data_IF_316273241990
#
_entry.id   IF_316273241990
#
_cell.length_a   1.000
_cell.length_b   1.000
_cell.length_c   1.000
_cell.angle_alpha   90.00
_cell.angle_beta   90.00
_cell.angle_gamma   90.00
#
_symmetry.space_group_name_H-M   'P 1'
#
loop_
_entity.id
_entity.type
_entity.pdbx_description
1 polymer ?
#
# COMPACT_ATOMS: atom_id res chain seq x y z
N UNK A 1 9.00 -65.09 -43.90
CA UNK A 1 9.69 -63.79 -44.03
C UNK A 1 8.74 -63.32 -43.20
N UNK A 2 10.14 -62.44 -42.43
CA UNK A 2 9.57 -61.74 -41.23
C UNK A 2 9.40 -60.11 -41.56
N UNK A 3 7.98 -59.44 -40.94
CA UNK A 3 7.88 -58.51 -40.79
C UNK A 3 8.98 -57.69 -39.70
N UNK A 4 9.46 -56.46 -39.83
CA UNK A 4 9.64 -54.88 -38.90
C UNK A 4 8.45 -54.13 -39.30
N UNK A 5 7.70 -53.51 -38.51
CA UNK A 5 7.12 -52.25 -38.27
C UNK A 5 7.80 -51.18 -37.48
N UNK A 6 8.61 -49.99 -38.04
CA UNK A 6 9.30 -49.31 -37.53
C UNK A 6 8.35 -48.23 -36.47
N UNK A 7 8.23 -48.26 -35.39
CA UNK A 7 7.05 -47.40 -34.48
C UNK A 7 8.14 -46.21 -34.43
N UNK A 8 8.34 -44.95 -34.94
CA UNK A 8 8.37 -43.71 -34.67
C UNK A 8 7.86 -43.18 -33.21
N UNK A 9 8.84 -43.09 -32.08
CA UNK A 9 8.16 -42.54 -30.38
C UNK A 9 8.83 -41.27 -30.71
N UNK A 10 7.77 -40.42 -31.08
CA UNK A 10 7.53 -38.62 -31.17
C UNK A 10 7.69 -38.21 -29.27
N UNK A 11 8.82 -38.32 -29.37
CA UNK A 11 9.22 -37.39 -27.96
C UNK A 11 8.92 -36.03 -27.48
N UNK A 12 7.16 -36.34 -26.86
CA UNK A 12 7.16 -34.46 -26.62
C UNK A 12 7.90 -34.25 -26.10
N UNK A 13 8.52 -32.89 -26.04
CA UNK A 13 8.97 -32.05 -24.86
C UNK A 13 8.16 -31.51 -24.53
N UNK A 14 7.99 -31.23 -23.21
CA UNK A 14 7.23 -30.84 -21.99
C UNK A 14 8.46 -29.50 -21.59
N UNK A 15 7.93 -28.01 -22.30
CA UNK A 15 8.88 -27.01 -21.68
C UNK A 15 8.21 -26.83 -20.69
N UNK A 16 8.66 -27.17 -19.51
CA UNK A 16 8.32 -26.51 -18.32
C UNK A 16 8.60 -25.14 -17.94
N UNK A 17 7.34 -23.95 -17.99
CA UNK A 17 7.65 -22.93 -18.46
C UNK A 17 7.94 -22.70 -16.44
N UNK A 18 9.18 -22.57 -15.54
CA UNK A 18 9.22 -21.96 -14.45
C UNK A 18 8.60 -20.90 -14.19
N UNK A 19 7.71 -20.56 -13.59
CA UNK A 19 6.93 -19.80 -13.03
C UNK A 19 8.15 -19.34 -12.32
N UNK A 20 8.82 -17.69 -12.67
CA UNK A 20 9.22 -16.97 -11.72
C UNK A 20 8.90 -17.04 -10.86
N UNK A 21 9.61 -16.64 -9.56
CA UNK A 21 8.70 -16.47 -8.13
C UNK A 21 8.27 -15.56 -7.66
N UNK A 22 7.27 -14.73 -8.08
CA UNK A 22 6.33 -13.52 -7.42
C UNK A 22 7.47 -12.73 -6.27
N UNK A 23 7.84 -11.62 -7.30
CA UNK A 23 8.31 -10.75 -6.27
C UNK A 23 6.97 -9.42 -5.77
N UNK A 24 7.16 -9.31 -4.39
CA UNK A 24 5.66 -9.23 -3.52
C UNK A 24 6.76 -7.67 -3.12
N UNK A 25 6.36 -6.60 -2.69
CA UNK A 25 6.78 -5.05 -2.80
C UNK A 25 7.06 -4.75 -1.43
N UNK A 26 8.50 -4.37 -0.97
CA UNK A 26 8.87 -4.37 -0.24
C UNK A 26 8.42 -3.71 1.01
N UNK A 27 8.30 -3.51 2.39
CA UNK A 27 7.63 -2.87 3.67
C UNK A 27 8.94 -2.79 4.71
N UNK A 28 10.02 -2.67 4.49
CA UNK A 28 10.35 -2.75 6.21
C UNK A 28 10.59 -1.46 7.48
N UNK A 29 9.89 -0.73 6.98
CA UNK A 29 9.55 0.42 7.70
C UNK A 29 8.65 -0.09 8.82
N UNK A 30 8.81 0.44 10.41
CA UNK A 30 7.35 0.33 11.35
C UNK A 30 6.12 0.64 10.71
N UNK A 31 5.21 0.09 11.42
CA UNK A 31 3.74 0.67 11.05
C UNK A 31 3.50 1.89 12.13
N UNK A 32 2.47 2.52 11.51
CA UNK A 32 2.12 3.34 12.36
C UNK A 32 -0.23 3.42 12.03
N UNK A 33 -0.36 3.18 13.34
CA UNK A 33 -2.05 3.05 13.06
C UNK A 33 -2.79 4.40 13.63
N UNK A 34 -3.93 4.58 12.14
CA UNK A 34 -5.09 5.65 12.64
C UNK A 34 -5.83 4.76 13.39
N UNK A 35 -5.58 5.18 14.96
CA UNK A 35 -6.94 4.65 15.29
C UNK A 35 -8.15 4.66 15.48
N UNK A 36 -9.18 4.26 15.29
CA UNK A 36 -10.22 4.59 15.18
C UNK A 36 -11.03 3.95 16.33
N UNK A 37 -11.46 5.20 17.24
CA UNK A 37 -13.19 4.91 17.58
C UNK A 37 -14.63 5.18 17.50
N UNK A 38 -15.52 5.12 18.28
CA UNK A 38 -16.60 5.22 18.22
C UNK A 38 -17.47 5.06 19.45
N UNK A 39 -18.11 6.04 19.88
CA UNK A 39 -18.68 5.81 21.12
C UNK A 39 -20.24 5.99 21.26
N UNK A 40 -20.99 5.68 19.98
CA UNK A 40 -22.18 5.85 19.57
C UNK A 40 -23.24 6.65 18.79
N UNK A 41 -21.75 8.07 19.09
CA UNK A 41 -21.95 9.37 18.20
C UNK A 41 -21.24 10.01 17.35
N UNK A 42 -19.94 9.69 18.21
CA UNK A 42 -19.01 10.16 17.81
C UNK A 42 -17.72 9.88 17.37
N UNK A 43 -17.18 10.06 15.84
CA UNK A 43 -15.92 9.26 15.68
C UNK A 43 -14.97 10.00 16.30
N UNK A 44 -13.74 8.79 16.38
CA UNK A 44 -12.36 9.49 16.98
C UNK A 44 -11.27 8.70 16.11
N UNK A 45 -10.21 9.77 15.99
CA UNK A 45 -9.52 9.08 14.86
C UNK A 45 -8.36 10.04 15.24
N UNK A 46 -7.27 9.03 15.50
CA UNK A 46 -5.80 10.10 15.97
C UNK A 46 -4.54 9.08 15.12
N UNK A 47 -3.71 9.62 14.87
CA UNK A 47 -2.40 8.88 14.86
C UNK A 47 -1.29 9.98 15.28
N UNK A 48 -0.24 9.54 15.98
CA UNK A 48 1.06 9.90 16.34
C UNK A 48 1.47 9.89 15.47
N UNK A 49 1.92 10.47 14.24
CA UNK A 49 2.84 10.48 13.45
C UNK A 49 4.14 11.51 12.57
N UNK A 50 4.82 11.71 12.89
CA UNK A 50 5.82 12.78 11.88
C UNK A 50 5.34 11.93 10.36
N UNK A 51 6.28 12.82 9.40
CA UNK A 51 5.83 12.30 8.12
C UNK A 51 6.70 10.92 8.27
N UNK A 52 6.34 9.73 7.29
CA UNK A 52 6.62 8.84 7.52
C UNK A 52 7.20 8.46 5.84
N UNK A 53 8.74 7.58 6.43
CA UNK A 53 9.35 7.51 4.71
C UNK A 53 8.61 6.95 3.70
N UNK A 54 9.22 7.07 2.14
CA UNK A 54 8.33 6.34 1.55
C UNK A 54 9.87 6.18 0.25
N UNK A 55 9.91 4.78 -0.03
CA UNK A 55 11.05 4.27 -0.32
C UNK A 55 10.55 3.89 -2.08
N UNK A 56 11.57 4.33 -2.99
CA UNK A 56 11.61 3.45 -4.14
C UNK A 56 12.63 2.53 -3.83
N UNK A 57 12.24 0.81 -3.70
CA UNK A 57 13.08 0.03 -3.41
C UNK A 57 13.62 -0.53 -4.89
N UNK A 58 13.73 0.05 -6.01
CA UNK A 58 13.85 -0.48 -7.92
C UNK A 58 13.69 -1.87 -8.29
N UNK A 59 12.24 -2.27 -7.32
CA UNK A 59 12.01 -3.41 -7.39
C UNK A 59 11.16 -3.81 -9.01
N UNK A 60 10.90 -5.07 -9.67
CA UNK A 60 9.88 -5.25 -10.56
C UNK A 60 8.74 -5.92 -9.58
N UNK A 61 8.15 -5.97 -9.61
CA UNK A 61 6.91 -6.99 -9.83
C UNK A 61 5.93 -7.53 -10.58
N UNK A 62 5.18 -8.83 -10.48
CA UNK A 62 4.36 -8.55 -11.15
C UNK A 62 2.74 -8.50 -10.87
N UNK A 63 2.06 -8.35 -11.89
CA UNK A 63 0.62 -7.84 -11.56
C UNK A 63 0.06 -8.77 -10.17
N UNK A 64 -0.77 -8.23 -9.66
CA UNK A 64 -0.89 -7.10 -9.83
C UNK A 64 -0.35 -5.85 -8.92
N UNK A 65 0.74 -6.20 -8.36
CA UNK A 65 1.87 -5.37 -7.40
C UNK A 65 2.58 -4.04 -8.59
N UNK A 66 2.64 -4.66 -9.68
CA UNK A 66 3.29 -3.57 -10.52
C UNK A 66 3.29 -2.58 -10.84
N UNK A 67 1.48 -2.17 -10.15
CA UNK A 67 0.88 -0.95 -10.38
C UNK A 67 1.98 0.05 -9.62
N UNK A 68 3.18 -0.39 -8.70
CA UNK A 68 4.00 0.37 -8.05
C UNK A 68 5.52 0.59 -8.27
N UNK A 69 5.65 -0.51 -9.22
CA UNK A 69 6.96 -0.12 -9.94
C UNK A 69 7.04 1.17 -10.11
N UNK A 70 8.95 1.24 -10.20
CA UNK A 70 9.36 2.88 -10.06
C UNK A 70 8.75 3.83 -9.45
N UNK A 71 7.85 3.49 -8.07
CA UNK A 71 7.93 4.46 -6.96
C UNK A 71 8.32 4.59 -5.97
N UNK A 72 7.96 5.55 -5.22
CA UNK A 72 8.84 5.80 -3.92
C UNK A 72 7.46 5.22 -3.46
N UNK A 73 7.38 4.15 -2.08
CA UNK A 73 6.04 3.11 -1.89
C UNK A 73 5.97 3.44 -0.02
N UNK A 74 5.11 3.40 0.42
CA UNK A 74 4.89 3.12 2.11
C UNK A 74 3.45 2.29 2.47
N UNK A 75 3.36 1.34 2.80
CA UNK A 75 2.13 0.91 3.44
C UNK A 75 2.66 0.78 4.63
N UNK A 76 2.88 1.62 5.60
CA UNK A 76 3.22 2.55 7.12
C UNK A 76 1.82 2.73 8.20
N UNK A 77 0.92 3.40 7.24
CA UNK A 77 -0.18 3.87 7.90
C UNK A 77 -1.11 2.54 7.66
N UNK A 78 -1.84 2.34 9.17
CA UNK A 78 -2.55 0.82 8.81
C UNK A 78 -3.87 2.19 9.63
N UNK A 79 -5.21 1.39 9.29
CA UNK A 79 -6.50 1.88 9.67
C UNK A 79 -7.15 1.11 10.80
N UNK A 80 -6.91 1.21 12.35
CA UNK A 80 -7.55 -0.33 13.39
C UNK A 80 -8.52 0.17 14.06
N UNK A 81 -9.23 -0.61 14.50
CA UNK A 81 -10.20 -0.53 15.42
C UNK A 81 -9.76 -0.17 16.91
N UNK A 82 -9.82 1.17 17.66
CA UNK A 82 -8.95 1.09 19.07
C UNK A 82 -10.27 1.27 19.86
N UNK A 83 -10.58 -1.08 19.89
CA UNK A 83 -11.46 -1.18 21.06
C UNK A 83 -12.67 -1.92 20.24
N UNK A 84 -13.96 -1.83 20.89
CA UNK A 84 -14.92 -2.32 20.02
C UNK A 84 -16.26 -1.38 19.45
N UNK A 85 -16.35 -1.57 18.22
CA UNK A 85 -16.97 -0.69 17.32
C UNK A 85 -18.06 -1.03 17.15
N UNK A 86 -19.30 -1.08 17.82
CA UNK A 86 -20.98 -1.55 17.41
C UNK A 86 -21.33 -0.20 16.57
N UNK A 87 -21.75 -0.59 15.38
CA UNK A 87 -22.41 0.33 14.35
C UNK A 87 -24.18 0.64 14.56
N UNK A 88 -25.26 0.98 13.81
CA UNK A 88 -26.60 1.54 14.00
C UNK A 88 -26.46 0.36 12.86
N UNK A 89 -27.75 0.00 12.68
CA UNK A 89 -28.32 -0.97 11.41
C UNK A 89 -28.25 -0.55 9.98
N UNK A 90 -27.19 -1.21 8.91
CA UNK A 90 -27.34 -0.49 7.64
C UNK A 90 -26.28 0.87 7.39
N UNK A 91 -25.37 0.67 8.83
CA UNK A 91 -24.25 1.38 9.32
C UNK A 91 -22.85 0.98 8.61
N UNK A 92 -22.48 2.39 8.18
CA UNK A 92 -20.97 1.52 8.33
C UNK A 92 -19.78 3.07 8.22
N UNK A 93 -18.45 2.81 8.68
CA UNK A 93 -17.45 3.61 8.74
C UNK A 93 -16.56 3.45 7.19
N UNK A 94 -16.76 4.90 7.18
CA UNK A 94 -16.35 5.81 5.56
C UNK A 94 -15.40 6.47 5.59
N UNK A 95 -14.25 6.08 4.77
CA UNK A 95 -12.82 7.36 4.75
C UNK A 95 -12.83 7.88 3.43
N UNK A 96 -12.70 9.15 4.00
CA UNK A 96 -12.99 9.90 2.13
C UNK A 96 -12.02 10.72 2.21
N UNK A 97 -10.35 10.76 1.48
CA UNK A 97 -9.94 11.70 1.19
C UNK A 97 -10.86 13.04 0.94
N UNK A 98 -10.41 14.34 1.50
CA UNK A 98 -10.82 15.31 1.21
C UNK A 98 -10.25 16.00 0.44
N UNK A 99 -8.71 16.27 0.49
CA UNK A 99 -7.86 16.88 -0.43
C UNK A 99 -6.25 15.67 -0.01
N UNK A 100 -5.38 16.04 -0.92
CA UNK A 100 -4.18 15.09 -1.35
C UNK A 100 -2.98 16.33 -1.83
N UNK A 101 -2.21 15.96 -1.57
CA UNK A 101 -0.44 16.21 -2.43
C UNK A 101 -0.75 16.36 -3.80
N UNK A 102 -0.83 16.96 -5.11
CA UNK A 102 -0.60 16.54 -6.15
C UNK A 102 0.74 15.40 -6.30
N UNK A 103 0.23 14.04 -7.19
CA UNK A 103 0.95 13.00 -7.48
C UNK A 103 1.45 11.84 -6.02
N UNK A 104 0.43 11.62 -5.23
CA UNK A 104 0.14 11.14 -4.32
C UNK A 104 -1.02 9.99 -5.28
N UNK A 105 -0.41 8.95 -4.79
CA UNK A 105 -1.97 7.60 -5.44
C UNK A 105 -1.68 6.67 -4.42
N UNK A 106 -2.77 6.01 -3.95
CA UNK A 106 -3.26 5.35 -2.93
C UNK A 106 -4.54 4.21 -3.69
N UNK A 107 -3.46 2.50 -3.06
CA UNK A 107 -4.00 1.57 -3.56
C UNK A 107 -4.33 0.38 -2.11
N UNK A 108 -5.12 -0.47 -2.29
CA UNK A 108 -5.69 -1.35 -1.73
C UNK A 108 -4.64 -2.00 -1.31
N UNK A 109 -4.54 -2.13 0.15
CA UNK A 109 -3.96 -3.51 0.61
C UNK A 109 -4.69 -4.73 0.99
N UNK A 110 -4.14 -4.37 3.32
CA UNK A 110 -4.68 -4.98 3.99
C UNK A 110 -4.13 -5.27 5.39
N UNK A 111 -4.19 -6.56 5.92
CA UNK A 111 -2.57 -7.24 6.34
C UNK A 111 -1.69 -7.18 6.15
N UNK A 112 -0.86 -5.93 6.13
CA UNK A 112 0.54 -5.68 5.52
C UNK A 112 1.39 -7.11 5.62
N UNK A 113 1.31 -7.79 6.34
CA UNK A 113 2.26 -9.05 6.31
C UNK A 113 1.98 -9.87 5.09
N UNK A 114 0.43 -9.85 4.50
CA UNK A 114 -0.91 -10.51 3.62
C UNK A 114 -0.39 -10.07 2.01
N UNK A 115 0.67 -9.41 1.75
CA UNK A 115 0.80 -8.80 0.41
C UNK A 115 -0.08 -10.05 -0.69
N UNK A 116 0.58 -10.93 -0.37
CA UNK A 116 0.01 -11.91 -1.86
C UNK A 116 -1.87 -12.10 -2.06
N UNK A 117 -2.23 -11.54 -0.70
CA UNK A 117 -4.12 -11.64 -0.79
C UNK A 117 -4.26 -10.09 -1.58
N UNK A 118 -3.24 -8.89 -1.14
CA UNK A 118 -4.19 -7.51 -1.82
C UNK A 118 -4.10 -7.36 -3.32
N UNK A 119 -4.98 -6.55 -3.30
CA UNK A 119 -5.71 -6.35 -5.14
C UNK A 119 -4.72 -5.27 -5.42
N UNK A 120 -4.38 -4.40 -4.73
CA UNK A 120 -3.81 -3.24 -4.96
C UNK A 120 -4.83 -2.57 -6.21
N UNK A 121 -6.14 -2.43 -5.84
CA UNK A 121 -6.78 -1.63 -6.57
C UNK A 121 -6.55 -0.56 -6.47
N UNK A 122 -7.01 0.58 -7.09
CA UNK A 122 -7.18 2.20 -6.89
C UNK A 122 -8.31 2.55 -5.36
N UNK A 123 -7.53 3.28 -4.88
CA UNK A 123 -8.23 4.22 -4.26
C UNK A 123 -7.67 5.65 -3.83
N UNK A 124 -9.20 6.35 -3.25
CA UNK A 124 -8.73 7.46 -2.76
C UNK A 124 -8.99 8.68 -4.24
N UNK A 125 -9.73 8.65 -5.16
CA UNK A 125 -9.85 8.95 -6.78
C UNK A 125 -8.37 8.39 -7.45
N UNK A 126 -7.59 7.40 -7.07
CA UNK A 126 -6.34 6.69 -7.84
C UNK A 126 -7.11 6.62 -9.59
N UNK A 127 -6.61 6.62 -10.48
CA UNK A 127 -6.90 6.16 -11.49
C UNK A 127 -8.47 6.17 -11.50
N UNK A 128 -9.26 7.16 -11.24
CA UNK A 128 -10.63 7.12 -11.10
C UNK A 128 -11.38 6.69 -10.21
N UNK A 129 -10.74 5.85 -9.29
CA UNK A 129 -11.62 5.04 -8.12
C UNK A 129 -12.09 6.56 -7.08
N UNK A 130 -13.33 5.97 -6.13
CA UNK A 130 -14.34 6.87 -5.37
C UNK A 130 -12.68 7.19 -4.74
N UNK A 131 -13.36 8.43 -4.07
CA UNK A 131 -12.50 9.11 -3.25
C UNK A 131 -13.06 8.51 -1.76
N UNK A 132 -13.97 8.15 -1.24
CA UNK A 132 -14.86 7.13 0.07
C UNK A 132 -14.32 5.93 -0.49
N UNK A 133 -13.80 5.53 0.57
CA UNK A 133 -13.73 4.06 1.03
C UNK A 133 -14.57 3.65 2.41
N UNK A 134 -15.35 2.39 2.21
CA UNK A 134 -15.94 1.31 3.06
C UNK A 134 -14.84 0.67 3.67
N UNK A 135 -14.37 1.27 4.98
CA UNK A 135 -13.37 0.37 5.63
C UNK A 135 -14.55 -0.53 6.33
N UNK A 136 -13.36 -1.71 5.97
CA UNK A 136 -14.25 -3.08 6.56
C UNK A 136 -13.64 -3.68 7.84
N UNK A 137 -13.67 -2.16 8.62
CA UNK A 137 -13.46 -2.78 10.47
C UNK A 137 -12.00 -3.54 10.99
N UNK A 138 -11.74 -3.87 9.56
CA UNK A 138 -10.27 -4.99 10.05
C UNK A 138 -8.62 -4.11 10.11
N UNK A 139 -7.77 -4.68 10.20
CA UNK A 139 -6.42 -3.69 10.09
C UNK A 139 -6.63 -3.89 8.79
N UNK A 140 -5.99 -2.82 8.09
CA UNK A 140 -5.99 -2.33 6.58
C UNK A 140 -4.58 -1.35 6.31
N UNK A 141 -3.84 -1.92 5.82
CA UNK A 141 -2.40 -0.97 5.54
C UNK A 141 -2.52 -0.68 3.90
N UNK A 142 -3.15 0.86 3.08
CA UNK A 142 -3.34 1.24 1.99
C UNK A 142 -1.96 1.12 1.94
N UNK A 143 -1.41 1.01 0.41
CA UNK A 143 -0.30 1.59 -0.12
C UNK A 143 -0.36 2.97 -0.88
N UNK A 144 0.76 3.66 -0.13
CA UNK A 144 0.85 4.90 -0.76
C UNK A 144 1.84 4.66 -1.71
N UNK A 145 1.89 5.59 -2.72
CA UNK A 145 3.02 5.71 -3.59
C UNK A 145 3.04 6.94 -4.88
N UNK A 146 4.11 7.31 -4.90
CA UNK A 146 4.76 8.93 -5.37
C UNK A 146 5.28 8.39 -6.80
N UNK A 147 5.56 9.19 -7.84
CA UNK A 147 6.62 9.21 -9.05
C UNK A 147 8.07 9.84 -8.12
N UNK A 148 7.37 10.70 -7.64
CA UNK A 148 8.53 11.77 -7.78
C UNK A 148 8.98 11.83 -6.24
N UNK A 149 10.35 12.37 -5.61
CA UNK A 149 10.84 13.04 -4.62
C UNK A 149 10.43 14.09 -4.30
N UNK A 150 9.89 13.70 -2.79
CA UNK A 150 9.05 15.13 -2.20
C UNK A 150 8.84 14.95 -0.76
N UNK A 151 7.58 15.79 -0.07
CA UNK A 151 6.83 15.59 0.66
C UNK A 151 5.59 15.83 0.28
N UNK A 152 4.59 14.94 0.72
CA UNK A 152 3.37 14.29 0.60
C UNK A 152 2.57 14.34 1.70
N UNK A 153 1.27 14.62 1.36
CA UNK A 153 0.18 14.54 2.73
C UNK A 153 -1.38 14.41 2.08
N UNK A 154 -1.82 13.99 2.69
CA UNK A 154 -3.63 13.54 2.51
C UNK A 154 -4.09 13.80 3.92
N UNK A 155 -5.24 14.37 3.50
CA UNK A 155 -6.22 14.63 4.21
C UNK A 155 -7.64 13.48 4.24
N UNK A 156 -7.99 12.79 4.72
CA UNK A 156 -9.09 11.46 5.11
C UNK A 156 -9.90 12.24 6.28
N UNK A 157 -11.39 12.57 5.91
CA UNK A 157 -12.21 12.48 6.83
C UNK A 157 -13.15 11.31 7.26
N UNK A 158 -13.07 10.64 8.16
CA UNK A 158 -13.60 9.30 8.76
C UNK A 158 -15.47 9.94 9.36
N UNK A 159 -16.05 9.56 8.94
CA UNK A 159 -17.51 9.29 9.04
C UNK A 159 -18.41 8.22 8.90
N UNK A 160 -19.75 8.47 9.63
CA UNK A 160 -20.66 6.98 9.56
C UNK A 160 -21.79 7.43 8.43
N UNK A 161 -21.33 6.45 7.51
CA UNK A 161 -22.56 6.48 6.27
C UNK A 161 -23.47 5.26 6.44
N UNK A 162 -24.48 5.32 5.35
CA UNK A 162 -25.22 4.52 4.77
C UNK A 162 -24.55 3.49 4.09
N UNK A 163 -24.44 2.09 4.83
CA UNK A 163 -23.68 0.53 4.15
C UNK A 163 -23.57 0.78 3.04
N UNK A 164 -24.99 1.24 2.26
CA UNK A 164 -24.96 0.49 0.68
C UNK A 164 -24.24 1.98 -0.11
N UNK A 165 -24.36 3.32 0.28
CA UNK A 165 -24.12 4.22 -0.78
C UNK A 165 -23.27 5.42 -0.55
N UNK A 166 -22.90 5.13 0.73
CA UNK A 166 -21.93 5.95 1.61
C UNK A 166 -22.15 7.53 1.66
N UNK A 167 -23.76 7.71 1.70
CA UNK A 167 -24.03 8.69 2.18
C UNK A 167 -24.05 9.47 3.63
N UNK A 168 -23.42 10.70 4.15
CA UNK A 168 -23.17 10.68 5.93
C UNK A 168 -24.60 10.62 6.01
N UNK A 169 -24.55 9.73 7.45
CA UNK A 169 -25.98 9.83 8.35
C UNK A 169 -25.60 11.42 9.43
N UNK A 170 -27.24 11.13 9.29
CA UNK A 170 -27.25 12.85 10.11
C UNK A 170 -27.53 12.19 11.71
N UNK A 171 -26.68 12.99 12.46
CA UNK A 171 -26.84 12.92 14.12
C UNK A 171 -25.43 12.05 14.16
N UNK A 172 -24.80 11.48 13.37
CA UNK A 172 -23.11 11.12 13.80
C UNK A 172 -22.42 12.37 13.67
N UNK A 173 -21.11 12.36 14.42
CA UNK A 173 -19.97 13.40 14.01
C UNK A 173 -19.06 12.69 13.16
N UNK A 174 -18.15 13.15 12.69
CA UNK A 174 -16.41 12.99 11.96
C UNK A 174 -15.67 13.59 12.35
N UNK A 175 -14.11 13.05 12.07
CA UNK A 175 -12.83 13.19 12.54
C UNK A 175 -12.23 13.15 11.23
N UNK A 176 -11.25 14.52 10.94
CA UNK A 176 -10.39 14.32 10.00
C UNK A 176 -8.85 14.27 10.48
N UNK A 177 -7.85 13.28 9.60
CA UNK A 177 -6.94 12.85 10.06
C UNK A 177 -5.86 13.21 9.16
N UNK A 178 -4.56 14.08 8.93
CA UNK A 178 -3.85 14.04 8.22
C UNK A 178 -2.73 13.22 8.03
N UNK A 179 -2.44 12.27 7.25
CA UNK A 179 -1.24 11.63 6.84
C UNK A 179 -0.52 12.36 6.16
N UNK A 180 1.12 11.76 6.23
CA UNK A 180 2.07 12.73 5.64
C UNK A 180 3.11 11.58 5.59
N UNK A 181 3.91 11.68 4.44
CA UNK A 181 5.39 12.06 3.98
C UNK A 181 6.36 12.34 3.60
N UNK A 182 7.53 11.78 3.52
CA UNK A 182 8.46 12.28 3.02
C UNK A 182 9.60 10.72 1.98
N UNK A 183 9.62 11.49 0.94
CA UNK A 183 10.39 10.46 0.33
C UNK A 183 11.82 10.26 0.65
N UNK A 184 12.62 8.94 0.65
CA UNK A 184 13.76 8.85 1.32
C UNK A 184 14.84 8.14 0.35
N UNK A 185 15.71 8.04 0.08
CA UNK A 185 17.02 7.22 -0.34
C UNK A 185 16.36 5.79 -0.17
N UNK A 186 16.69 4.75 -1.02
CA UNK A 186 17.34 3.31 -1.18
C UNK A 186 18.38 3.68 0.08
N UNK A 187 18.47 2.59 0.78
CA UNK A 187 19.48 1.77 1.95
C UNK A 187 21.04 1.64 1.10
N UNK A 188 20.79 1.06 -0.04
CA UNK A 188 21.76 0.40 -0.77
C UNK A 188 22.43 1.63 -1.29
N UNK A 189 21.67 2.68 -1.74
CA UNK A 189 21.80 3.91 -2.62
C UNK A 189 22.66 4.73 -1.58
N UNK A 190 22.36 5.21 -0.50
CA UNK A 190 23.47 5.67 1.33
C UNK A 190 25.32 4.82 0.98
N UNK A 191 24.99 3.56 0.75
CA UNK A 191 26.10 2.69 1.11
C UNK A 191 27.34 3.12 -0.12
N UNK A 192 27.29 3.25 -1.46
CA UNK A 192 27.59 3.51 -2.20
C UNK A 192 28.45 4.95 -2.38
N UNK A 193 27.82 6.15 -1.61
CA UNK A 193 28.51 7.33 -1.25
C UNK A 193 29.55 6.82 -0.42
N UNK A 194 29.13 6.25 0.65
CA UNK A 194 30.65 5.82 1.91
C UNK A 194 32.07 4.83 0.98
N UNK A 195 31.40 4.36 0.39
CA UNK A 195 32.98 3.45 -0.19
C UNK A 195 33.68 4.50 -1.47
N UNK A 196 33.03 5.56 -2.00
CA UNK A 196 33.91 6.31 -2.75
C UNK A 196 34.75 7.35 -1.81
N UNK A 197 34.44 7.92 -1.06
CA UNK A 197 34.79 8.88 0.23
C UNK A 197 36.49 7.61 0.74
N UNK A 198 36.30 6.84 0.91
CA UNK A 198 37.84 6.33 1.22
C UNK A 198 38.88 5.39 0.19
N UNK A 199 38.64 5.97 -1.09
CA UNK A 199 39.77 5.85 -2.06
C UNK A 199 40.59 6.86 -2.72
N UNK A 200 40.40 8.25 -1.64
CA UNK A 200 41.12 9.41 -1.85
C UNK A 200 42.42 9.75 -1.18
N UNK A 201 42.41 8.99 -0.34
CA UNK A 201 43.44 8.97 1.08
C UNK A 201 44.72 8.59 0.56
N UNK A 202 45.69 7.74 -0.55
CA UNK A 202 46.61 7.69 -0.25
C UNK A 202 47.35 8.40 -1.51
N UNK A 203 48.12 9.45 -1.07
CA UNK A 203 49.09 10.00 -1.62
C UNK A 203 50.08 10.48 -0.74
N UNK A 204 51.29 9.44 -0.83
CA UNK A 204 52.39 9.60 -0.82
C UNK A 204 53.05 10.71 0.04
N UNK A 205 53.77 10.53 1.85
CA UNK A 205 55.19 10.92 1.88
C UNK A 205 55.82 9.80 2.14
#
# INVERSE_FOLDING_TARGET
MNTTKAMIAATATFATCAAGAQTWPQFENPMVHVMIAFDGTDLTAHTDSTPLAMINYGDMHTAPADVLDGKYISSQYGFLADGFITLPQDAAIWIEMTSASAGIEAYEGGMRMMRQNHTYAPMFGTAGSDAAWKWGGTMHHPWFAAANEGSYSMVVNLYIGDAATGAPLSGFGSESVTLSWQTVPAPASAALFGLGGLVVSRRRR
#
